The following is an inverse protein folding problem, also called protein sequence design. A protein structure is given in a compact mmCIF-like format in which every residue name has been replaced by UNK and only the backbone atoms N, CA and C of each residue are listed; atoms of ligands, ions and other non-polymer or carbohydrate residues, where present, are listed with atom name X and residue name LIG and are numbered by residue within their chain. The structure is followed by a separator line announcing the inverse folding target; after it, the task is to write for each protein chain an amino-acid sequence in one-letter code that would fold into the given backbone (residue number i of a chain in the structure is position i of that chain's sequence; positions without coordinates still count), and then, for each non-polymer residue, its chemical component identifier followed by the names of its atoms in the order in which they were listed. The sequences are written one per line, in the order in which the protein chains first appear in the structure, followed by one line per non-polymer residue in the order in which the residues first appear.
data_IF_545449414207
#
_entry.id   IF_545449414207
#
_cell.length_a   1.000
_cell.length_b   1.000
_cell.length_c   1.000
_cell.angle_alpha   90.00
_cell.angle_beta   90.00
_cell.angle_gamma   90.00
#
_symmetry.space_group_name_H-M   'P 1'
#
loop_
_entity.id
_entity.type
_entity.pdbx_description
1 polymer ?
#
# COMPACT_ATOMS: atom_id res chain seq x y z
N UNK A 1 2.28 -10.98 21.90
CA UNK A 1 2.01 -10.34 21.11
C UNK A 1 2.21 -9.31 20.76
N UNK A 2 2.78 -8.48 21.08
CA UNK A 2 3.29 -7.19 20.90
C UNK A 2 4.46 -7.50 19.70
N UNK A 3 5.60 -7.72 20.08
CA UNK A 3 6.63 -8.07 19.59
C UNK A 3 6.79 -8.14 18.05
N UNK A 4 5.70 -9.62 17.61
CA UNK A 4 5.26 -10.20 16.30
C UNK A 4 5.22 -9.26 15.25
N UNK A 5 3.89 -8.52 15.73
CA UNK A 5 3.76 -6.95 14.88
C UNK A 5 4.20 -6.18 15.02
N UNK A 6 5.18 -5.58 15.65
CA UNK A 6 6.63 -4.50 15.40
C UNK A 6 7.29 -5.06 13.93
N UNK A 7 7.66 -6.42 14.21
CA UNK A 7 8.59 -7.21 13.37
C UNK A 7 8.05 -7.27 12.16
N UNK A 8 6.51 -7.55 12.15
CA UNK A 8 6.11 -7.38 10.28
C UNK A 8 5.97 -6.21 9.93
N UNK A 9 5.98 -5.15 11.04
CA UNK A 9 5.64 -3.78 10.24
C UNK A 9 7.15 -3.06 9.97
N UNK A 10 8.19 -3.67 10.72
CA UNK A 10 9.08 -3.43 10.35
C UNK A 10 9.70 -3.84 8.80
N UNK A 11 9.53 -5.35 8.55
CA UNK A 11 10.11 -6.02 7.54
C UNK A 11 9.36 -5.42 6.62
N UNK A 12 7.89 -5.66 6.48
CA UNK A 12 7.29 -4.78 5.58
C UNK A 12 7.70 -3.43 5.04
N UNK A 13 8.21 -2.63 6.06
CA UNK A 13 8.65 -1.20 5.40
C UNK A 13 9.91 -1.67 4.76
N UNK A 14 11.14 -2.31 5.54
CA UNK A 14 12.19 -2.76 4.36
C UNK A 14 11.57 -3.15 3.17
N UNK A 15 10.79 -4.40 3.30
CA UNK A 15 10.64 -4.55 1.72
C UNK A 15 10.16 -3.67 0.66
N UNK A 16 9.46 -3.15 1.46
CA UNK A 16 8.66 -2.20 0.47
C UNK A 16 10.19 -0.57 -0.14
N UNK A 17 10.81 -0.59 0.77
CA UNK A 17 11.67 0.68 0.70
C UNK A 17 12.74 -0.12 -0.27
N UNK A 18 13.35 -1.27 -0.23
CA UNK A 18 14.28 -2.01 -1.15
C UNK A 18 13.35 -1.80 -2.17
N UNK A 19 12.12 -2.42 -2.44
CA UNK A 19 11.74 -2.67 -3.90
C UNK A 19 11.57 -1.31 -4.39
N UNK A 20 11.42 -0.32 -3.98
CA UNK A 20 11.32 0.98 -4.43
C UNK A 20 12.53 1.66 -4.64
N UNK A 21 13.61 1.37 -3.86
CA UNK A 21 15.29 1.54 -4.46
C UNK A 21 15.25 0.75 -5.38
N UNK A 22 15.34 -0.49 -6.08
CA UNK A 22 15.70 -1.43 -7.06
C UNK A 22 14.85 -1.13 -8.18
N UNK A 23 13.60 -0.47 -8.41
CA UNK A 23 12.54 -0.02 -9.46
C UNK A 23 13.05 1.61 -10.00
N UNK A 24 13.93 2.04 -8.58
CA UNK A 24 13.39 3.38 -8.81
C UNK A 24 12.42 4.35 -8.42
N UNK A 25 11.10 3.61 -8.50
CA UNK A 25 9.57 4.13 -8.25
C UNK A 25 9.99 4.92 -6.89
N UNK A 26 8.37 5.51 -6.82
CA UNK A 26 8.56 6.08 -5.23
C UNK A 26 6.36 5.88 -5.50
N UNK A 27 6.61 6.48 -4.28
CA UNK A 27 5.13 6.78 -3.73
C UNK A 27 4.93 7.74 -3.29
N UNK A 28 3.19 8.16 -2.78
CA UNK A 28 3.27 9.98 -2.03
C UNK A 28 3.90 9.61 -0.51
N UNK A 29 4.04 10.16 0.22
CA UNK A 29 4.44 10.34 1.58
C UNK A 29 2.89 11.17 1.84
N UNK A 30 3.24 11.08 3.76
CA UNK A 30 1.99 12.10 4.19
C UNK A 30 1.74 13.51 3.76
N UNK A 31 2.80 13.87 3.17
CA UNK A 31 2.59 15.28 2.92
C UNK A 31 2.28 15.40 1.34
N UNK A 32 1.97 14.04 0.71
CA UNK A 32 1.74 13.95 -0.57
C UNK A 32 3.00 13.90 -1.78
N UNK A 33 4.38 14.27 -1.08
CA UNK A 33 5.49 14.72 -1.82
C UNK A 33 6.42 12.87 -2.13
N UNK A 34 6.39 13.11 -3.33
CA UNK A 34 7.01 11.53 -3.59
C UNK A 34 8.45 11.35 -2.69
N UNK A 35 8.23 10.48 -2.07
CA UNK A 35 9.34 9.16 -1.22
C UNK A 35 9.32 8.13 -1.62
N UNK A 36 10.45 7.59 -1.82
CA UNK A 36 11.05 5.80 -1.47
C UNK A 36 11.33 5.49 -0.38
N UNK A 37 10.96 6.14 0.79
CA UNK A 37 10.95 5.58 2.61
C UNK A 37 9.66 5.88 3.17
N UNK A 38 8.78 5.16 2.68
CA UNK A 38 7.38 5.74 2.79
C UNK A 38 7.53 4.64 4.93
N UNK A 39 6.55 5.34 5.55
CA UNK A 39 6.33 4.00 6.68
C UNK A 39 4.81 3.05 5.92
N UNK A 40 5.31 2.06 6.79
CA UNK A 40 3.88 0.79 6.76
C UNK A 40 2.62 1.80 7.55
N UNK A 41 3.25 1.99 8.41
CA UNK A 41 1.94 2.80 8.86
C UNK A 41 1.01 4.31 7.90
N UNK A 42 1.79 4.58 7.10
CA UNK A 42 1.32 6.03 5.96
C UNK A 42 0.93 4.57 5.01
N UNK A 43 1.09 3.77 4.38
CA UNK A 43 0.47 2.93 3.23
C UNK A 43 -0.72 2.35 3.82
N UNK A 44 -0.72 1.93 4.81
CA UNK A 44 -1.81 1.90 5.03
C UNK A 44 -3.17 2.52 5.63
N UNK A 45 -2.65 4.08 5.42
CA UNK A 45 -3.30 4.94 5.72
C UNK A 45 -4.08 5.63 3.93
N UNK A 46 -3.07 5.21 3.13
CA UNK A 46 -3.07 5.82 1.55
C UNK A 46 -4.33 4.82 1.53
N UNK A 47 -4.56 3.64 1.03
CA UNK A 47 -5.54 2.45 1.14
C UNK A 47 -6.64 2.55 1.49
N UNK A 48 -7.00 3.32 2.33
CA UNK A 48 -8.95 3.75 2.95
C UNK A 48 -9.78 4.16 2.01
N UNK A 49 -9.19 5.18 0.84
CA UNK A 49 -10.04 5.84 -0.32
C UNK A 49 -10.26 4.52 -1.40
N UNK A 50 -8.99 3.44 -1.66
CA UNK A 50 -9.54 2.98 -2.35
C UNK A 50 -10.89 1.61 -2.17
N UNK A 51 -11.53 1.88 -2.79
CA UNK A 51 -13.45 1.46 -2.63
C UNK A 51 -14.22 0.06 -3.84
N UNK A 52 -14.63 -0.69 -3.48
CA UNK A 52 -15.22 -1.84 -4.33
C UNK A 52 -16.88 -0.65 -4.13
N UNK A 53 -17.51 -0.59 -5.44
CA UNK A 53 -18.57 0.08 -5.65
C UNK A 53 -19.69 -1.13 -6.75
N UNK A 54 -20.36 -1.64 -6.95
CA UNK A 54 -21.23 -2.34 -7.57
C UNK A 54 -22.08 -1.70 -8.14
N UNK A 55 -21.96 -1.41 -9.20
CA UNK A 55 -23.23 -0.25 -10.30
C UNK A 55 -23.62 -1.18 -11.30
N UNK A 56 -24.94 -1.29 -11.46
CA UNK A 56 -25.28 -2.63 -12.85
C UNK A 56 -25.10 -3.75 -12.55
N UNK A 57 -25.05 -4.09 -11.33
CA UNK A 57 -24.30 -5.72 -11.25
C UNK A 57 -23.44 -5.89 -11.89
N UNK A 58 -21.77 -5.15 -12.09
CA UNK A 58 -20.81 -4.72 -12.47
C UNK A 58 -20.02 -4.24 -11.06
N UNK A 59 -18.94 -4.97 -10.84
CA UNK A 59 -18.26 -4.51 -9.36
C UNK A 59 -17.10 -3.38 -10.56
N UNK A 60 -16.28 -2.35 -9.79
CA UNK A 60 -16.09 -1.19 -9.93
C UNK A 60 -15.11 -0.35 -9.13
N UNK A 61 -13.60 -0.98 -9.14
CA UNK A 61 -12.91 -0.08 -8.41
C UNK A 61 -12.74 1.22 -8.11
N UNK A 62 -12.97 1.90 -7.41
CA UNK A 62 -12.77 3.61 -7.50
C UNK A 62 -11.26 3.74 -6.51
N UNK A 63 -10.97 4.94 -7.11
CA UNK A 63 -9.41 5.36 -6.13
C UNK A 63 -8.17 4.78 -6.29
N UNK A 64 -8.28 3.68 -7.06
CA UNK A 64 -7.14 2.71 -7.28
C UNK A 64 -6.31 3.64 -8.08
N UNK A 65 -4.93 3.65 -7.93
CA UNK A 65 -3.90 4.50 -8.56
C UNK A 65 -3.04 4.03 -8.69
N UNK A 66 -2.10 4.31 -9.82
CA UNK A 66 -0.62 3.19 -9.76
C UNK A 66 0.20 3.26 -8.85
N UNK A 67 0.37 3.89 -8.18
CA UNK A 67 1.14 3.73 -6.43
C UNK A 67 0.68 2.56 -5.55
N UNK A 68 -0.71 2.52 -5.81
CA UNK A 68 -1.68 1.60 -4.84
C UNK A 68 -1.18 0.05 -5.47
N UNK A 69 -0.95 -0.04 -6.72
CA UNK A 69 -0.48 -1.08 -7.63
C UNK A 69 0.96 -1.47 -7.27
N UNK A 70 1.65 -0.42 -7.31
CA UNK A 70 3.60 -0.29 -6.82
C UNK A 70 3.35 -0.96 -5.53
N UNK A 71 2.56 -0.13 -4.26
CA UNK A 71 2.84 -0.97 -3.22
C UNK A 71 2.73 -2.45 -3.02
N UNK A 72 1.13 -2.65 -3.62
CA UNK A 72 1.16 -4.15 -3.75
C UNK A 72 2.22 -4.99 -4.49
N UNK A 73 2.46 -4.90 -5.43
CA UNK A 73 3.47 -5.65 -6.43
C UNK A 73 4.72 -5.62 -5.27
N UNK A 74 4.88 -4.76 -4.76
CA UNK A 74 6.54 -5.24 -4.05
C UNK A 74 6.41 -5.48 -2.79
N UNK A 75 5.27 -5.54 -2.13
CA UNK A 75 5.04 -6.35 -0.66
C UNK A 75 4.71 -7.52 -1.24
N UNK A 76 4.40 -8.35 -2.64
CA UNK A 76 3.85 -9.53 -2.70
C UNK A 76 2.41 -10.00 -2.32
N UNK A 77 1.42 -8.80 -2.13
CA UNK A 77 -0.06 -8.81 -1.78
C UNK A 77 -1.00 -9.09 -2.74
N UNK A 78 -1.41 -10.37 -2.52
CA UNK A 78 -2.45 -10.89 -3.63
C UNK A 78 -3.92 -10.37 -3.47
N UNK A 79 -3.84 -9.44 -2.16
CA UNK A 79 -5.27 -9.44 -1.75
C UNK A 79 -5.22 -8.58 -0.86
N UNK A 80 -6.27 -7.41 -1.02
CA UNK A 80 -6.51 -6.30 0.11
C UNK A 80 -7.65 -6.26 0.63
N UNK A 81 -8.09 -6.88 1.88
CA UNK A 81 -9.25 -6.90 2.44
C UNK A 81 -9.66 -5.38 3.11
N UNK A 82 -10.48 -4.74 2.56
CA UNK A 82 -11.44 -3.57 3.25
C UNK A 82 -12.32 -4.44 4.34
N UNK A 83 -12.27 -3.96 5.79
CA UNK A 83 -12.71 -4.31 7.11
C UNK A 83 -13.37 -3.46 6.77
N UNK A 84 -14.76 -3.56 6.26
CA UNK A 84 -16.02 -3.01 6.73
C UNK A 84 -16.59 -3.43 8.18
#
# INVERSE_FOLDING_TARGET
MALGMVMAVDLGEWVLRRGLGETGAWVPGQEGKPTRRPTLRWVFQYFPWVRLVVLGGKPLVLNLSPHHETVVRLLGVERYYLLT
#
